data_IF_393840054605
#
_entry.id   IF_393840054605
#
_cell.length_a   1.000
_cell.length_b   1.000
_cell.length_c   1.000
_cell.angle_alpha   90.00
_cell.angle_beta   90.00
_cell.angle_gamma   90.00
#
_symmetry.space_group_name_H-M   'P 1'
#
loop_
_entity.id
_entity.type
_entity.pdbx_description
1 polymer ?
#
# COMPACT_ATOMS: atom_id res chain seq x y z
N UNK A 1 -49.45 -14.64 -26.26
CA UNK A 1 -49.59 -14.86 -27.88
C UNK A 1 -48.26 -14.16 -28.60
N UNK A 2 -47.86 -14.77 -29.57
CA UNK A 2 -47.32 -13.89 -30.78
C UNK A 2 -45.77 -13.24 -29.62
N UNK A 3 -44.32 -13.48 -30.82
CA UNK A 3 -44.27 -14.44 -31.99
C UNK A 3 -42.57 -14.18 -31.81
N UNK A 4 -41.59 -14.93 -32.07
CA UNK A 4 -40.71 -15.22 -32.45
C UNK A 4 -39.79 -13.57 -33.12
N UNK A 5 -38.12 -13.33 -33.19
CA UNK A 5 -37.80 -14.09 -34.34
C UNK A 5 -36.07 -14.23 -34.16
N UNK A 6 -35.56 -15.10 -34.52
CA UNK A 6 -34.52 -14.86 -34.46
C UNK A 6 -33.42 -13.87 -35.42
N UNK A 7 -31.66 -14.27 -35.63
CA UNK A 7 -31.00 -13.55 -36.31
C UNK A 7 -29.59 -14.67 -35.90
N UNK A 8 -28.92 -15.57 -36.48
CA UNK A 8 -27.86 -16.11 -36.38
C UNK A 8 -27.18 -15.46 -37.54
N UNK A 9 -26.00 -15.04 -37.71
CA UNK A 9 -25.34 -14.97 -39.19
C UNK A 9 -23.94 -16.15 -38.62
N UNK A 10 -23.53 -16.55 -39.85
CA UNK A 10 -22.16 -17.23 -39.68
C UNK A 10 -21.63 -17.00 -41.34
N UNK A 11 -20.13 -17.29 -40.85
CA UNK A 11 -19.42 -17.68 -41.75
C UNK A 11 -19.01 -16.36 -43.24
N UNK A 12 -17.82 -16.89 -43.98
CA UNK A 12 -16.69 -17.56 -43.80
C UNK A 12 -15.55 -17.58 -44.10
N UNK A 13 -14.86 -18.77 -43.91
CA UNK A 13 -13.26 -19.01 -43.66
C UNK A 13 -12.55 -18.26 -45.41
N UNK A 14 -11.70 -17.18 -45.38
CA UNK A 14 -10.85 -17.15 -46.20
C UNK A 14 -9.40 -18.35 -46.34
N UNK A 15 -9.62 -18.67 -47.58
CA UNK A 15 -8.71 -19.58 -48.12
C UNK A 15 -7.01 -19.35 -48.18
N UNK A 16 -6.43 -20.66 -47.87
CA UNK A 16 -5.15 -20.75 -48.20
C UNK A 16 -4.42 -20.18 -50.18
N UNK A 17 -3.62 -19.51 -49.80
CA UNK A 17 -3.09 -19.57 -51.17
C UNK A 17 -1.76 -19.96 -50.90
N UNK A 18 -1.33 -21.28 -51.48
CA UNK A 18 -0.52 -21.94 -51.75
C UNK A 18 0.89 -21.25 -52.92
N UNK A 19 2.02 -20.49 -52.58
CA UNK A 19 3.05 -20.28 -53.50
C UNK A 19 4.47 -21.15 -52.83
N UNK A 20 4.38 -22.09 -54.08
CA UNK A 20 5.37 -22.57 -54.12
C UNK A 20 6.57 -22.11 -54.86
N UNK A 21 7.30 -21.61 -54.12
CA UNK A 21 8.74 -21.30 -54.60
C UNK A 21 9.76 -21.97 -54.52
N UNK A 22 11.18 -22.05 -55.60
CA UNK A 22 12.13 -22.27 -55.60
C UNK A 22 13.33 -22.81 -54.50
N UNK A 23 13.56 -23.65 -54.68
CA UNK A 23 14.51 -23.96 -53.17
C UNK A 23 16.09 -24.09 -54.42
N UNK A 24 16.67 -22.81 -53.87
CA UNK A 24 18.43 -22.59 -54.40
C UNK A 24 18.97 -23.03 -53.12
N UNK A 25 19.99 -24.00 -53.74
CA UNK A 25 21.27 -24.75 -52.79
C UNK A 25 22.42 -23.90 -52.65
N UNK A 26 21.88 -23.05 -51.75
CA UNK A 26 23.70 -22.42 -50.79
C UNK A 26 23.99 -23.62 -49.96
N UNK A 27 25.42 -23.97 -50.15
CA UNK A 27 26.02 -24.87 -49.81
C UNK A 27 26.89 -24.11 -48.74
N UNK A 28 25.62 -23.54 -47.62
CA UNK A 28 26.36 -23.43 -46.45
C UNK A 28 27.01 -24.18 -45.39
N UNK A 29 28.31 -24.46 -44.95
CA UNK A 29 28.92 -25.58 -44.18
C UNK A 29 28.23 -24.87 -43.15
N UNK A 30 27.18 -25.72 -42.76
CA UNK A 30 26.24 -24.86 -41.32
C UNK A 30 27.24 -25.94 -39.74
N UNK A 31 27.69 -25.43 -39.37
CA UNK A 31 28.68 -26.14 -38.31
C UNK A 31 27.16 -26.97 -37.41
N UNK A 32 27.63 -28.23 -37.27
CA UNK A 32 26.71 -29.26 -36.83
C UNK A 32 26.14 -29.16 -35.78
N UNK A 33 25.65 -28.05 -35.11
CA UNK A 33 25.05 -27.39 -34.20
C UNK A 33 23.63 -26.66 -34.41
N UNK A 34 22.29 -27.30 -34.27
CA UNK A 34 20.72 -26.80 -34.67
C UNK A 34 20.62 -25.35 -33.80
N UNK A 35 20.39 -24.36 -34.17
CA UNK A 35 20.01 -23.60 -33.75
C UNK A 35 19.06 -22.98 -32.79
N UNK A 36 18.62 -24.65 -32.14
CA UNK A 36 17.70 -24.62 -31.21
C UNK A 36 17.93 -25.44 -29.90
N UNK A 37 19.80 -25.71 -30.45
CA UNK A 37 20.48 -26.76 -29.24
C UNK A 37 21.37 -25.41 -28.46
N UNK A 38 20.71 -25.07 -27.56
CA UNK A 38 21.75 -24.15 -26.43
C UNK A 38 22.80 -24.51 -25.98
N UNK A 39 24.25 -24.57 -26.55
CA UNK A 39 25.22 -25.22 -25.73
C UNK A 39 25.06 -25.20 -24.37
N UNK A 40 25.32 -26.18 -23.81
CA UNK A 40 25.14 -26.32 -22.08
C UNK A 40 25.76 -24.85 -21.27
N UNK A 41 24.24 -24.76 -20.28
CA UNK A 41 24.80 -23.27 -19.98
C UNK A 41 26.24 -23.26 -19.40
N UNK A 42 26.80 -22.62 -19.73
CA UNK A 42 28.10 -21.97 -18.87
C UNK A 42 27.82 -21.37 -17.47
N UNK A 43 28.15 -21.71 -16.50
CA UNK A 43 27.57 -21.33 -14.68
C UNK A 43 27.40 -20.02 -15.48
N UNK A 44 26.20 -19.50 -15.42
CA UNK A 44 26.05 -17.82 -16.08
C UNK A 44 26.49 -16.84 -14.64
N UNK A 45 27.74 -16.39 -14.95
CA UNK A 45 28.44 -15.29 -14.60
C UNK A 45 27.48 -14.35 -13.91
N UNK A 46 27.31 -14.14 -13.06
CA UNK A 46 26.36 -13.70 -12.33
C UNK A 46 25.95 -12.05 -12.88
N UNK A 47 25.27 -12.26 -13.60
CA UNK A 47 24.91 -10.69 -14.42
C UNK A 47 25.12 -9.79 -13.17
N UNK A 48 25.43 -8.92 -13.24
CA UNK A 48 25.37 -7.57 -12.67
C UNK A 48 24.42 -6.99 -11.86
N UNK A 49 23.73 -7.51 -10.89
CA UNK A 49 22.09 -6.36 -10.69
C UNK A 49 22.00 -5.57 -11.98
N UNK A 50 21.00 -5.10 -12.47
CA UNK A 50 20.63 -3.91 -13.38
C UNK A 50 20.79 -2.80 -12.26
N UNK A 51 21.34 -1.64 -12.35
CA UNK A 51 21.58 -0.71 -11.45
C UNK A 51 20.20 -0.09 -11.09
N UNK A 52 19.42 0.06 -11.94
CA UNK A 52 17.89 0.22 -11.51
C UNK A 52 16.88 -0.50 -10.48
N UNK A 53 17.71 -2.28 -10.50
CA UNK A 53 17.39 -2.59 -9.35
C UNK A 53 17.89 -3.21 -7.79
N UNK A 54 18.77 -1.50 -7.87
CA UNK A 54 19.67 -1.53 -6.68
C UNK A 54 18.91 -1.46 -5.33
N UNK A 55 19.26 -2.60 -4.44
CA UNK A 55 18.72 -2.92 -3.76
C UNK A 55 18.00 -1.64 -2.57
N UNK A 56 16.80 -1.82 -2.50
CA UNK A 56 16.13 -0.52 -1.93
C UNK A 56 16.00 -0.73 -0.35
N UNK A 57 17.02 0.07 0.17
CA UNK A 57 17.12 -0.26 1.14
C UNK A 57 16.36 -0.08 2.42
N UNK A 58 15.25 -0.56 2.98
CA UNK A 58 14.00 -0.39 3.72
C UNK A 58 14.33 0.49 4.94
N UNK A 59 14.06 1.40 5.85
CA UNK A 59 14.54 1.35 7.32
C UNK A 59 14.43 0.48 7.39
N UNK A 60 15.20 0.25 8.73
CA UNK A 60 15.17 -0.72 9.77
C UNK A 60 14.18 -0.30 10.99
N UNK A 61 13.55 -1.40 11.35
CA UNK A 61 12.48 -0.86 11.91
C UNK A 61 12.97 -1.52 13.96
N UNK A 62 12.79 -0.59 14.57
CA UNK A 62 13.20 -0.53 16.42
C UNK A 62 13.15 -1.52 16.74
N UNK A 63 13.88 -2.24 17.39
CA UNK A 63 13.82 -3.43 18.28
C UNK A 63 12.29 -3.69 19.08
N UNK A 64 12.00 -1.88 19.80
CA UNK A 64 10.95 -2.26 20.44
C UNK A 64 9.66 -2.89 19.98
N UNK A 65 9.50 -2.42 18.62
CA UNK A 65 8.13 -2.42 17.99
C UNK A 65 7.38 -4.14 17.96
N UNK A 66 6.12 -3.88 18.27
CA UNK A 66 5.44 -4.85 18.39
C UNK A 66 5.68 -6.09 17.25
N UNK A 67 5.05 -7.12 18.21
CA UNK A 67 5.16 -8.23 16.85
C UNK A 67 4.18 -8.29 15.37
N UNK A 68 3.10 -7.95 16.26
CA UNK A 68 2.12 -7.45 14.78
C UNK A 68 2.50 -5.74 13.95
N UNK A 69 3.35 -5.03 14.12
CA UNK A 69 3.19 -4.27 13.47
C UNK A 69 5.10 -4.25 12.70
N UNK A 70 5.84 -5.60 13.20
CA UNK A 70 6.82 -6.05 12.34
C UNK A 70 6.13 -7.19 11.29
N UNK A 71 5.19 -7.70 11.52
CA UNK A 71 4.28 -8.73 10.66
C UNK A 71 3.64 -7.56 9.61
N UNK A 72 2.90 -6.51 9.89
CA UNK A 72 2.55 -5.66 8.50
C UNK A 72 3.52 -5.27 8.30
N UNK A 73 4.70 -4.91 8.83
CA UNK A 73 6.16 -4.44 7.99
C UNK A 73 6.42 -4.97 6.91
N UNK A 74 6.42 -6.65 7.19
CA UNK A 74 7.03 -7.44 5.89
C UNK A 74 6.10 -7.42 5.32
N UNK A 75 4.53 -7.33 5.11
CA UNK A 75 3.55 -7.14 4.13
C UNK A 75 3.74 -6.54 3.49
N UNK A 76 4.25 -4.94 3.69
CA UNK A 76 3.74 -3.84 3.06
C UNK A 76 5.02 -3.24 2.49
N UNK A 77 6.50 -4.40 2.82
CA UNK A 77 7.49 -4.14 2.24
C UNK A 77 7.64 -5.01 0.54
N UNK A 78 6.24 -5.67 0.94
CA UNK A 78 6.47 -6.39 -0.61
C UNK A 78 4.82 -6.36 -1.42
N UNK A 79 4.33 -4.98 -1.29
CA UNK A 79 3.14 -4.10 -1.96
C UNK A 79 4.03 -3.34 -2.74
N UNK A 80 3.46 -3.53 -4.16
CA UNK A 80 3.88 -2.92 -5.61
C UNK A 80 3.54 -1.15 -5.51
N UNK A 81 2.50 -0.64 -4.84
CA UNK A 81 1.91 0.43 -4.41
C UNK A 81 2.51 0.98 -3.47
N UNK A 82 3.46 0.84 -2.90
CA UNK A 82 4.07 1.32 -1.60
C UNK A 82 5.49 2.13 -2.15
N UNK A 83 5.68 2.95 -1.42
CA UNK A 83 7.03 3.37 -1.85
C UNK A 83 7.91 3.09 -0.43
N UNK A 84 8.76 1.71 -0.63
CA UNK A 84 9.51 1.45 0.59
C UNK A 84 10.31 2.25 1.39
N UNK A 85 10.94 3.10 0.82
CA UNK A 85 11.96 4.60 1.07
C UNK A 85 11.09 4.80 2.42
N UNK A 86 9.92 5.03 2.24
CA UNK A 86 9.19 6.16 3.30
C UNK A 86 8.04 5.01 4.20
N UNK A 87 8.16 4.09 4.21
CA UNK A 87 7.79 2.67 5.13
C UNK A 87 8.41 3.04 6.43
N UNK A 88 7.87 3.62 7.27
CA UNK A 88 8.65 4.09 8.60
C UNK A 88 7.77 3.93 10.01
N UNK A 89 7.92 3.03 10.69
CA UNK A 89 7.49 3.06 12.27
C UNK A 89 8.18 3.44 12.84
N UNK A 90 7.10 4.18 14.24
CA UNK A 90 7.83 5.01 15.09
C UNK A 90 7.24 4.95 16.13
N UNK A 91 7.41 5.34 17.75
CA UNK A 91 6.83 5.62 18.68
C UNK A 91 5.60 6.90 18.38
N UNK A 92 4.31 6.73 18.65
CA UNK A 92 3.18 8.13 18.72
C UNK A 92 3.96 9.33 19.95
N UNK A 93 4.32 10.28 18.96
CA UNK A 93 4.62 11.38 19.47
C UNK A 93 3.89 12.18 19.96
N UNK A 94 3.66 12.19 21.26
CA UNK A 94 2.26 13.29 21.38
C UNK A 94 2.98 14.52 21.08
N UNK A 95 1.86 15.72 20.45
CA UNK A 95 1.97 17.17 20.05
C UNK A 95 2.71 17.89 21.13
N UNK A 96 3.29 19.13 21.08
CA UNK A 96 4.26 19.28 22.03
C UNK A 96 2.54 20.32 22.49
N UNK A 97 2.60 20.46 24.08
CA UNK A 97 1.17 21.47 25.25
C UNK A 97 1.41 22.89 23.59
N UNK A 98 0.16 22.89 23.70
CA UNK A 98 -0.06 24.43 23.26
C UNK A 98 -0.20 24.96 23.76
N UNK A 99 -0.09 26.58 23.77
CA UNK A 99 -0.19 27.60 24.37
C UNK A 99 -1.32 27.54 25.53
N UNK A 100 -1.38 27.87 26.84
CA UNK A 100 -2.64 27.75 27.52
C UNK A 100 -3.59 28.51 27.17
N UNK A 101 -4.89 27.40 27.05
CA UNK A 101 -5.91 28.24 26.61
C UNK A 101 -6.90 29.39 27.65
N UNK A 102 -7.41 30.32 27.25
CA UNK A 102 -7.70 31.26 28.02
C UNK A 102 -8.62 30.65 29.06
N UNK A 103 -8.62 31.12 30.48
CA UNK A 103 -9.72 30.52 31.50
C UNK A 103 -11.00 30.71 30.93
N UNK A 104 -11.69 29.68 30.78
CA UNK A 104 -12.89 29.46 30.16
C UNK A 104 -13.82 28.82 31.61
N UNK A 105 -14.78 29.87 31.61
CA UNK A 105 -15.52 29.31 33.22
C UNK A 105 -16.19 27.68 32.44
N UNK A 106 -16.22 26.64 32.65
CA UNK A 106 -16.62 25.50 31.80
C UNK A 106 -17.98 25.56 31.60
N UNK A 107 -18.04 25.48 30.70
CA UNK A 107 -19.27 25.21 30.03
C UNK A 107 -20.56 23.91 30.31
N UNK A 108 -20.66 23.97 30.97
CA UNK A 108 -21.60 22.28 31.51
C UNK A 108 -22.73 22.45 30.93
N UNK A 109 -22.92 21.11 30.90
CA UNK A 109 -24.16 20.70 30.24
C UNK A 109 -24.81 20.49 31.30
N UNK A 110 -26.60 21.44 31.49
CA UNK A 110 -27.67 21.23 33.07
C UNK A 110 -27.96 20.07 32.90
N UNK A 111 -27.74 19.34 33.64
CA UNK A 111 -28.70 18.37 33.77
C UNK A 111 -29.64 18.85 34.96
N UNK A 112 -30.62 17.53 35.15
CA UNK A 112 -31.55 18.02 36.75
C UNK A 112 -30.86 17.73 37.89
N UNK A 113 -30.28 18.75 38.46
CA UNK A 113 -29.42 18.49 39.88
C UNK A 113 -28.13 19.28 39.86
N UNK A 114 -27.28 19.83 38.94
CA UNK A 114 -26.21 20.53 38.81
C UNK A 114 -25.74 20.60 37.48
N UNK A 115 -24.40 21.63 37.64
CA UNK A 115 -23.96 21.74 36.48
C UNK A 115 -22.41 20.90 36.24
N UNK A 116 -22.97 19.90 35.19
CA UNK A 116 -21.60 19.20 35.20
C UNK A 116 -20.69 19.69 34.52
N UNK A 117 -19.42 20.52 34.84
CA UNK A 117 -17.87 20.90 34.06
C UNK A 117 -18.06 20.23 32.77
N UNK A 118 -18.30 19.25 32.44
CA UNK A 118 -18.05 17.85 31.61
C UNK A 118 -16.29 17.75 31.82
N UNK A 119 -15.74 16.75 31.64
CA UNK A 119 -14.56 15.72 31.26
C UNK A 119 -13.88 16.15 29.97
N UNK A 120 -12.62 16.92 30.12
CA UNK A 120 -11.95 17.19 28.87
C UNK A 120 -11.20 16.07 28.45
N UNK A 121 -11.42 15.77 27.18
CA UNK A 121 -11.06 15.00 26.58
C UNK A 121 -9.01 15.29 26.21
N UNK A 122 -8.81 16.70 27.09
CA UNK A 122 -7.60 17.06 26.69
C UNK A 122 -6.61 17.17 28.20
N UNK A 123 -7.48 16.02 28.87
CA UNK A 123 -6.40 16.10 30.61
C UNK A 123 -6.29 14.86 30.26
N UNK A 124 -6.46 14.17 29.32
CA UNK A 124 -5.89 12.41 29.60
C UNK A 124 -3.86 12.78 28.40
N UNK A 125 -2.90 12.88 30.08
CA UNK A 125 -1.46 12.72 29.49
C UNK A 125 -1.28 12.04 28.60
N UNK A 126 -1.92 11.07 27.72
CA UNK A 126 -1.38 10.42 26.87
C UNK A 126 -1.87 9.69 25.74
N UNK A 127 -0.82 9.72 24.74
CA UNK A 127 -1.37 9.87 23.12
C UNK A 127 -2.53 8.67 22.76
N UNK A 128 -3.52 9.10 21.71
CA UNK A 128 -4.51 7.88 21.60
C UNK A 128 -3.70 6.61 21.88
N UNK A 129 -2.29 6.55 20.35
CA UNK A 129 -2.01 5.27 20.49
C UNK A 129 -0.19 5.30 20.89
N UNK A 130 0.22 4.70 21.08
CA UNK A 130 1.56 4.05 21.29
C UNK A 130 2.56 4.07 20.42
N UNK A 131 2.10 4.02 19.11
CA UNK A 131 2.95 3.13 17.67
C UNK A 131 2.07 3.84 16.62
N UNK A 132 2.86 4.67 15.81
CA UNK A 132 2.42 5.25 14.54
C UNK A 132 3.08 4.29 13.40
N UNK A 133 2.58 3.54 12.15
CA UNK A 133 3.52 3.42 11.19
C UNK A 133 2.82 3.93 9.88
N UNK A 134 3.48 4.61 8.86
CA UNK A 134 3.49 5.63 7.82
C UNK A 134 3.85 4.88 7.00
N UNK A 135 2.91 5.11 5.83
CA UNK A 135 3.37 4.06 4.53
C UNK A 135 3.13 5.33 3.52
N UNK A 136 4.13 5.28 2.84
CA UNK A 136 3.88 6.08 1.33
C UNK A 136 3.59 5.54 0.36
N UNK A 137 2.53 5.85 0.12
CA UNK A 137 1.88 5.50 -1.53
C UNK A 137 2.77 5.95 -2.69
N UNK A 138 3.09 4.94 -4.10
CA UNK A 138 4.35 5.76 -5.06
C UNK A 138 3.41 6.79 -5.91
N UNK A 139 3.79 7.64 -6.17
CA UNK A 139 3.75 8.91 -6.57
C UNK A 139 3.05 8.61 -8.11
N UNK A 140 1.78 9.10 -8.53
CA UNK A 140 1.36 8.90 -9.78
C UNK A 140 -0.31 7.56 -9.84
N UNK A 141 0.21 7.38 -8.02
CA UNK A 141 -0.68 5.98 -8.03
C UNK A 141 -1.93 5.96 -7.00
N UNK A 142 -1.63 7.47 -6.57
CA UNK A 142 -2.62 7.84 -5.57
C UNK A 142 -3.74 7.85 -6.02
N UNK A 143 -4.57 8.10 -7.46
CA UNK A 143 -5.93 8.28 -7.93
C UNK A 143 -6.02 7.00 -8.75
N UNK A 144 -5.50 6.16 -8.42
CA UNK A 144 -5.50 4.69 -9.26
C UNK A 144 -5.82 3.37 -8.70
N UNK A 145 -6.45 3.95 -6.83
CA UNK A 145 -6.51 3.11 -5.96
C UNK A 145 -5.96 2.57 -5.32
N UNK A 146 -4.43 3.06 -4.82
CA UNK A 146 -3.44 2.80 -4.85
C UNK A 146 -3.35 2.41 -3.23
N UNK A 147 -3.71 3.62 -2.42
CA UNK A 147 -3.93 3.73 -1.15
C UNK A 147 -5.05 2.41 -1.01
N UNK A 148 -6.86 2.17 -1.31
CA UNK A 148 -7.45 1.27 -0.94
C UNK A 148 -6.57 0.17 -1.06
N UNK A 149 -6.10 -0.35 -1.84
CA UNK A 149 -5.36 -1.26 -1.80
C UNK A 149 -4.45 -2.19 -1.01
N UNK A 150 -3.55 -0.72 -0.90
CA UNK A 150 -2.91 -0.87 0.49
C UNK A 150 -3.81 -1.17 1.83
N UNK A 151 -4.69 -0.41 2.31
CA UNK A 151 -5.77 -0.50 3.32
C UNK A 151 -6.09 -1.80 3.24
N UNK A 152 -6.55 -2.41 2.46
CA UNK A 152 -7.08 -4.11 2.07
C UNK A 152 -6.23 -4.46 2.74
N UNK A 153 -4.94 -4.49 2.66
CA UNK A 153 -3.53 -5.47 2.55
C UNK A 153 -3.79 -5.38 3.87
N UNK A 154 -3.36 -3.93 4.65
CA UNK A 154 -3.58 -4.06 6.16
C UNK A 154 -4.82 -4.56 7.32
N UNK A 155 -6.09 -4.10 6.55
CA UNK A 155 -6.83 -4.97 6.76
C UNK A 155 -7.03 -5.93 7.11
N UNK A 156 -6.97 -6.80 5.83
CA UNK A 156 -6.54 -8.58 5.96
C UNK A 156 -5.70 -8.52 6.68
N UNK A 157 -4.39 -8.46 6.62
CA UNK A 157 -3.42 -8.85 7.97
C UNK A 157 -3.72 -8.81 9.33
N UNK A 158 -4.46 -7.69 9.56
CA UNK A 158 -4.75 -7.27 11.02
C UNK A 158 -6.44 -8.20 11.42
N UNK A 159 -6.68 -8.79 10.39
CA UNK A 159 -8.12 -9.66 10.86
C UNK A 159 -7.66 -11.12 10.61
N UNK A 160 -6.59 -11.53 10.07
CA UNK A 160 -5.89 -12.64 9.96
C UNK A 160 -4.99 -13.04 11.59
N UNK A 161 -4.66 -11.83 12.33
CA UNK A 161 -3.62 -12.02 13.33
C UNK A 161 -4.48 -12.93 14.17
N UNK A 162 -3.85 -13.65 15.14
CA UNK A 162 -4.84 -14.16 16.57
C UNK A 162 -4.19 -13.78 17.73
N UNK A 163 -5.32 -12.81 18.55
CA UNK A 163 -6.65 -12.70 18.36
C UNK A 163 -6.92 -11.99 17.16
N UNK A 164 -7.92 -11.54 16.50
CA UNK A 164 -8.77 -10.92 15.61
C UNK A 164 -8.52 -9.35 16.13
N UNK A 165 -8.26 -8.38 15.31
CA UNK A 165 -8.41 -6.96 16.03
C UNK A 165 -9.49 -6.40 15.69
N UNK A 166 -10.12 -5.97 16.55
CA UNK A 166 -11.67 -5.72 16.34
C UNK A 166 -11.42 -3.75 15.42
N UNK A 167 -11.40 -3.69 14.01
CA UNK A 167 -10.97 -2.77 13.47
C UNK A 167 -12.59 -1.93 12.78
N UNK A 168 -12.48 -0.82 12.91
CA UNK A 168 -13.43 -0.37 12.48
C UNK A 168 -14.48 -0.65 10.91
N UNK A 169 -15.61 -0.63 10.30
CA UNK A 169 -15.99 -0.96 9.11
C UNK A 169 -15.23 0.49 8.54
N UNK A 170 -15.29 0.03 6.94
CA UNK A 170 -14.49 0.85 6.10
C UNK A 170 -15.26 2.19 5.70
N UNK A 171 -15.08 3.27 5.97
CA UNK A 171 -15.42 3.99 5.70
C UNK A 171 -15.44 4.54 4.80
N UNK A 172 -16.22 5.19 3.43
CA UNK A 172 -15.90 5.53 1.80
C UNK A 172 -15.11 6.91 2.22
N UNK A 173 -15.16 8.11 2.95
CA UNK A 173 -15.10 9.14 2.81
C UNK A 173 -13.78 9.94 2.64
N UNK A 174 -13.15 8.48 3.27
CA UNK A 174 -11.91 8.52 3.31
C UNK A 174 -10.74 8.97 2.29
N UNK A 175 -11.58 7.85 1.23
CA UNK A 175 -10.65 7.87 0.10
C UNK A 175 -10.05 8.31 -0.99
N UNK A 176 -10.71 10.15 -0.84
CA UNK A 176 -10.62 10.88 -2.00
C UNK A 176 -9.44 11.52 -2.12
N UNK A 177 -9.05 11.68 -0.52
CA UNK A 177 -7.91 12.83 -0.17
C UNK A 177 -6.52 12.51 -0.48
N UNK A 178 -6.39 11.35 -0.48
CA UNK A 178 -4.87 11.14 -0.95
C UNK A 178 -4.47 10.85 0.39
N UNK A 179 -5.24 10.13 1.40
CA UNK A 179 -4.39 9.89 2.97
C UNK A 179 -5.74 8.84 3.75
N UNK A 180 -5.87 7.69 3.75
CA UNK A 180 -6.40 6.88 4.91
C UNK A 180 -5.82 6.93 6.03
N UNK A 181 -6.17 6.46 6.92
CA UNK A 181 -5.90 6.13 8.49
C UNK A 181 -6.53 4.57 8.83
N UNK A 182 -5.86 4.19 9.41
CA UNK A 182 -6.50 2.62 10.11
C UNK A 182 -6.13 2.75 11.41
N UNK A 183 -7.04 2.96 12.44
CA UNK A 183 -7.36 2.60 14.01
C UNK A 183 -7.03 1.38 14.67
N UNK A 184 -6.27 1.11 15.00
CA UNK A 184 -6.30 -0.77 15.63
C UNK A 184 -6.05 -0.78 17.08
N UNK A 185 -6.25 0.74 17.68
CA UNK A 185 -6.82 0.88 19.31
C UNK A 185 -5.14 1.34 19.76
N UNK A 186 -4.31 0.17 19.72
CA UNK A 186 -2.64 0.43 20.40
C UNK A 186 -1.63 1.53 19.28
N UNK A 187 -2.32 1.10 18.06
CA UNK A 187 -1.04 2.07 17.33
C UNK A 187 -2.00 2.55 16.05
N UNK A 188 -1.81 3.48 15.32
CA UNK A 188 -2.79 3.84 14.00
C UNK A 188 -1.46 3.75 12.77
N UNK A 189 -1.88 3.44 11.88
CA UNK A 189 -1.55 3.42 10.59
C UNK A 189 -2.15 4.51 9.34
N UNK A 190 -1.00 5.27 9.29
CA UNK A 190 -1.02 6.53 7.79
C UNK A 190 -0.99 6.08 6.64
N UNK A 191 -1.33 5.58 5.32
CA UNK A 191 -1.35 5.71 4.25
C UNK A 191 -1.41 6.96 3.61
N UNK A 192 -0.48 7.14 3.38
CA UNK A 192 -0.20 8.82 2.73
C UNK A 192 -0.04 9.02 1.37
N UNK A 193 -0.06 10.09 0.21
CA UNK A 193 0.63 10.66 -0.77
C UNK A 193 1.61 11.21 -0.23
N UNK A 194 2.45 11.34 -1.16
CA UNK A 194 3.61 12.46 -1.59
C UNK A 194 3.05 13.57 -1.09
N UNK A 195 2.47 14.37 -1.74
CA UNK A 195 1.57 15.18 -1.49
C UNK A 195 1.31 15.80 0.06
N UNK A 196 0.59 14.80 0.40
CA UNK A 196 0.08 14.94 2.04
C UNK A 196 0.97 14.89 2.99
N UNK A 197 2.15 13.85 2.60
CA UNK A 197 3.42 13.91 3.60
C UNK A 197 4.16 14.81 3.74
N UNK A 198 4.44 15.84 2.50
CA UNK A 198 5.33 16.69 2.37
C UNK A 198 4.18 18.25 2.77
N UNK A 199 3.02 17.79 3.05
CA UNK A 199 2.49 19.41 3.45
C UNK A 199 1.96 18.87 5.27
N UNK A 200 2.44 17.71 6.24
CA UNK A 200 1.69 17.83 6.76
C UNK A 200 3.04 16.59 7.82
N UNK A 201 3.21 15.91 6.96
CA UNK A 201 4.02 15.06 8.03
C UNK A 201 5.93 15.74 8.16
N UNK A 202 6.41 16.30 6.98
CA UNK A 202 7.85 16.36 7.21
C UNK A 202 8.21 17.48 8.29
N UNK A 203 7.35 17.84 8.94
CA UNK A 203 7.51 19.03 10.05
C UNK A 203 7.13 18.17 11.55
N UNK A 204 6.71 17.34 11.19
CA UNK A 204 6.36 16.54 12.30
C UNK A 204 6.91 15.21 13.09
N UNK A 205 7.56 14.22 12.18
CA UNK A 205 8.69 13.30 12.07
C UNK A 205 9.81 13.02 11.88
N UNK A 206 10.50 13.75 12.37
CA UNK A 206 12.20 13.40 12.91
C UNK A 206 12.35 12.02 12.40
N UNK A 207 12.61 11.28 11.74
CA UNK A 207 12.95 10.04 10.93
C UNK A 207 14.16 9.49 11.70
#
# INVERSE_FOLDING_TARGET
MQHLSTSLRNSPLFKSSFCRARALHATRRVSQQPWFVDPIPQAFDRRASLPHLANKEIPSIPEDTPPILKLLHSHLAQSPHLDTNFLAICRATAPPPGPPLPFRLPHGRRNRGGTYAGESAYDTSGGLWDWTAIAQVKEGTENRGAIESVVRVIRKVLLTTTPPLPIPPKSRQQMGSGWAMIDAGTFAVHVVSKEVREKYLEGNITL
#
